data_IF_067404113667
#
_entry.id   IF_067404113667
#
_cell.length_a   1.000
_cell.length_b   1.000
_cell.length_c   1.000
_cell.angle_alpha   90.00
_cell.angle_beta   90.00
_cell.angle_gamma   90.00
#
_symmetry.space_group_name_H-M   'P 1'
#
loop_
_entity.id
_entity.type
_entity.pdbx_description
1 polymer ?
#
# COMPACT_ATOMS: atom_id res chain seq x y z
N UNK A 1 4.69 27.91 -9.13
CA UNK A 1 3.91 26.41 -10.00
C UNK A 1 3.62 25.10 -9.39
N UNK A 2 5.08 23.97 -9.06
CA UNK A 2 4.31 22.96 -8.65
C UNK A 2 3.50 23.16 -7.49
N UNK A 3 4.10 24.15 -6.49
CA UNK A 3 3.18 23.92 -4.89
C UNK A 3 2.40 24.87 -4.95
N UNK A 4 1.90 25.98 -5.96
CA UNK A 4 0.85 26.62 -6.27
C UNK A 4 -0.54 25.46 -6.69
N UNK A 5 -0.09 25.02 -7.61
CA UNK A 5 -0.49 23.55 -8.55
C UNK A 5 -1.43 22.74 -7.67
N UNK A 6 -0.83 22.25 -6.72
CA UNK A 6 -1.11 21.45 -5.42
C UNK A 6 -1.95 22.08 -4.55
N UNK A 7 -2.14 23.21 -3.97
CA UNK A 7 -2.56 23.69 -2.69
C UNK A 7 -3.82 24.76 -3.29
N UNK A 8 -4.33 24.24 -4.53
CA UNK A 8 -5.22 25.05 -5.13
C UNK A 8 -6.73 24.33 -4.63
N UNK A 9 -6.86 23.10 -4.22
CA UNK A 9 -8.22 22.27 -3.92
C UNK A 9 -8.65 22.78 -2.48
N UNK A 10 -9.06 23.66 -2.68
CA UNK A 10 -10.81 24.12 -1.76
C UNK A 10 -11.66 23.61 -1.85
N UNK A 11 -12.40 22.50 -0.89
CA UNK A 11 -13.93 22.32 -1.14
C UNK A 11 -14.73 23.04 -1.75
N UNK A 12 -15.77 22.47 -3.12
CA UNK A 12 -16.73 22.82 -3.13
C UNK A 12 -17.02 23.40 -2.77
N UNK A 13 -17.33 24.53 -1.99
CA UNK A 13 -18.20 25.52 -1.07
C UNK A 13 -18.92 26.54 -2.15
N UNK A 14 -20.39 27.17 -2.25
CA UNK A 14 -20.74 28.03 -3.13
C UNK A 14 -20.17 29.49 -2.39
N UNK A 15 -19.26 30.31 -2.80
CA UNK A 15 -19.22 31.15 -2.47
C UNK A 15 -18.14 32.11 -3.80
N UNK A 16 -18.48 33.30 -4.38
CA UNK A 16 -17.97 34.11 -5.56
C UNK A 16 -16.55 33.84 -5.40
N UNK A 17 -16.65 33.53 -7.10
CA UNK A 17 -14.93 33.45 -7.71
C UNK A 17 -14.72 34.80 -7.83
N UNK A 18 -13.64 35.55 -6.79
CA UNK A 18 -12.94 36.01 -6.75
C UNK A 18 -11.39 35.34 -7.92
N UNK A 19 -11.29 35.50 -9.48
CA UNK A 19 -10.07 34.84 -9.66
C UNK A 19 -9.01 35.23 -9.85
N UNK A 20 -8.78 34.55 -9.24
CA UNK A 20 -6.98 35.38 -8.46
C UNK A 20 -5.96 34.79 -10.25
N UNK A 21 -6.10 36.13 -10.86
CA UNK A 21 -5.54 35.67 -12.35
C UNK A 21 -3.91 35.94 -11.59
N UNK A 22 -3.32 35.22 -11.51
CA UNK A 22 -1.57 35.01 -11.49
C UNK A 22 -1.40 35.10 -13.05
N UNK A 23 -0.64 35.90 -13.56
CA UNK A 23 0.45 36.15 -14.39
C UNK A 23 1.21 35.46 -14.51
N UNK A 24 0.99 34.04 -15.28
CA UNK A 24 2.24 32.98 -15.50
C UNK A 24 2.85 33.92 -16.79
N UNK A 25 3.87 35.07 -16.79
CA UNK A 25 4.43 35.55 -17.82
C UNK A 25 4.72 34.35 -18.55
N UNK A 26 4.67 34.57 -20.27
CA UNK A 26 4.96 33.72 -21.07
C UNK A 26 6.00 33.74 -21.32
N UNK A 27 6.90 33.04 -20.65
CA UNK A 27 8.22 32.26 -21.06
C UNK A 27 8.87 31.61 -22.48
N UNK A 28 9.00 32.88 -23.58
CA UNK A 28 9.67 32.14 -24.87
C UNK A 28 10.53 31.08 -24.84
N UNK A 29 10.19 29.63 -24.70
CA UNK A 29 11.06 28.78 -24.56
C UNK A 29 10.98 27.91 -25.74
N UNK A 30 11.98 27.92 -26.41
CA UNK A 30 12.64 27.09 -27.68
C UNK A 30 12.55 26.07 -27.83
N UNK A 31 12.54 25.12 -26.35
CA UNK A 31 12.83 23.62 -26.07
C UNK A 31 11.68 22.99 -26.68
N UNK A 32 11.63 21.56 -26.58
CA UNK A 32 10.40 20.19 -26.52
C UNK A 32 8.91 21.02 -25.66
N UNK A 33 8.08 21.12 -26.52
CA UNK A 33 6.63 21.71 -25.94
C UNK A 33 5.78 19.74 -26.60
N UNK A 34 5.73 19.12 -25.09
CA UNK A 34 4.96 18.09 -25.51
C UNK A 34 3.32 18.86 -25.62
N UNK A 35 2.84 18.06 -26.93
CA UNK A 35 1.73 18.24 -26.63
C UNK A 35 0.75 17.19 -26.26
N UNK A 36 -0.64 17.08 -25.83
CA UNK A 36 -1.45 16.46 -25.56
C UNK A 36 -1.57 16.27 -24.01
N UNK A 37 -1.62 14.97 -23.13
CA UNK A 37 -1.80 15.11 -21.46
C UNK A 37 -1.30 13.48 -21.43
N UNK A 38 -0.70 13.55 -20.41
CA UNK A 38 -0.20 11.82 -18.85
C UNK A 38 -1.26 11.85 -18.25
N UNK A 39 -0.80 10.44 -17.71
CA UNK A 39 -1.59 9.93 -16.92
C UNK A 39 -0.84 9.25 -15.95
N UNK A 40 -0.76 9.89 -14.20
CA UNK A 40 -0.01 8.94 -13.62
C UNK A 40 -1.01 8.50 -13.07
N UNK A 41 -0.45 6.55 -12.75
CA UNK A 41 -1.60 6.00 -12.03
C UNK A 41 -0.51 4.86 -11.08
N UNK A 42 -0.61 5.02 -9.92
CA UNK A 42 0.19 4.71 -8.60
C UNK A 42 2.00 5.53 -9.00
N UNK A 43 2.63 4.83 -8.68
CA UNK A 43 3.79 4.97 -9.06
C UNK A 43 3.92 6.42 -10.25
N UNK A 44 3.32 6.16 -11.13
CA UNK A 44 3.33 6.83 -12.44
C UNK A 44 2.62 8.27 -11.73
N UNK A 45 1.99 8.59 -10.57
CA UNK A 45 1.69 9.56 -10.11
C UNK A 45 2.79 10.43 -9.78
N UNK A 46 4.37 9.60 -9.16
CA UNK A 46 5.74 9.77 -8.46
C UNK A 46 5.81 10.68 -9.31
N UNK A 47 6.44 9.58 -10.56
CA UNK A 47 6.73 9.69 -11.49
C UNK A 47 6.41 11.49 -12.42
N UNK A 48 5.30 11.58 -12.50
CA UNK A 48 4.72 12.61 -13.33
C UNK A 48 4.85 13.54 -12.36
N UNK A 49 4.89 13.52 -10.86
CA UNK A 49 5.22 15.06 -10.04
C UNK A 49 7.16 15.49 -10.18
N UNK A 50 7.70 14.37 -10.36
CA UNK A 50 8.66 14.32 -10.43
C UNK A 50 9.20 15.13 -12.17
N UNK A 51 8.30 14.62 -12.55
CA UNK A 51 8.76 15.40 -14.08
C UNK A 51 8.18 16.97 -14.55
N UNK A 52 6.81 17.00 -13.59
CA UNK A 52 6.27 18.33 -13.73
C UNK A 52 7.11 19.22 -12.48
N UNK A 53 8.05 19.14 -11.95
CA UNK A 53 8.94 19.84 -11.19
C UNK A 53 10.69 19.67 -11.59
N UNK A 54 10.78 19.76 -12.85
CA UNK A 54 11.91 19.60 -13.99
C UNK A 54 11.06 20.02 -15.34
N UNK A 55 10.60 20.33 -16.15
CA UNK A 55 10.01 20.61 -17.14
C UNK A 55 9.54 21.99 -16.78
N UNK A 56 10.01 22.98 -18.01
CA UNK A 56 9.64 24.37 -17.97
C UNK A 56 8.13 24.47 -18.78
N UNK A 57 7.95 23.46 -20.05
CA UNK A 57 6.94 23.14 -20.23
C UNK A 57 6.14 22.19 -20.43
N UNK A 58 4.98 21.44 -19.29
CA UNK A 58 4.37 20.51 -19.02
C UNK A 58 3.21 19.91 -20.36
N UNK A 59 2.74 18.97 -20.23
CA UNK A 59 1.62 18.45 -21.59
C UNK A 59 0.33 19.23 -21.12
N UNK A 60 -0.48 19.80 -21.85
CA UNK A 60 -1.77 20.52 -21.67
C UNK A 60 -2.53 19.68 -20.61
N UNK A 61 -2.34 18.36 -20.42
CA UNK A 61 -3.35 17.40 -19.32
C UNK A 61 -2.58 16.94 -18.86
N UNK A 62 -2.97 16.73 -17.41
CA UNK A 62 -2.04 15.83 -16.45
C UNK A 62 -2.90 15.39 -15.68
N UNK A 63 -3.61 14.07 -15.53
CA UNK A 63 -4.12 13.22 -14.96
C UNK A 63 -3.50 12.26 -13.71
N UNK A 64 -3.90 12.45 -12.75
CA UNK A 64 -3.54 11.72 -11.56
C UNK A 64 -4.45 10.74 -10.82
N UNK A 65 -4.36 9.24 -11.07
CA UNK A 65 -5.22 8.57 -10.43
C UNK A 65 -4.00 7.42 -9.45
N UNK A 66 -3.71 8.16 -8.50
CA UNK A 66 -2.64 7.82 -7.50
C UNK A 66 -1.47 8.33 -7.19
N UNK A 67 -0.89 7.57 -6.29
CA UNK A 67 0.61 7.86 -6.27
C UNK A 67 1.01 9.68 -6.06
N UNK A 68 0.26 10.13 -5.15
CA UNK A 68 1.06 11.56 -5.18
C UNK A 68 1.78 11.79 -3.57
N UNK A 69 3.19 12.24 -4.26
CA UNK A 69 4.06 12.53 -3.16
C UNK A 69 3.90 13.19 -1.75
N UNK A 70 4.50 12.87 -1.28
CA UNK A 70 4.30 13.72 0.16
C UNK A 70 5.26 15.28 0.33
N UNK A 71 4.71 16.00 -0.48
CA UNK A 71 5.77 17.13 -0.59
C UNK A 71 5.77 17.82 1.02
N UNK A 72 6.54 18.51 1.33
CA UNK A 72 6.69 19.23 2.92
C UNK A 72 5.71 19.09 3.94
N UNK A 73 5.87 17.23 3.94
CA UNK A 73 5.42 16.56 4.91
C UNK A 73 6.47 15.62 5.71
N UNK A 74 6.76 15.98 6.76
CA UNK A 74 7.29 15.05 7.39
C UNK A 74 6.69 13.47 7.52
N UNK A 75 8.29 12.60 7.10
CA UNK A 75 7.72 11.33 6.79
C UNK A 75 6.75 10.62 8.29
N UNK A 76 7.44 11.10 9.41
CA UNK A 76 6.55 10.40 10.64
C UNK A 76 4.98 10.64 10.57
N UNK A 77 4.62 12.01 9.45
CA UNK A 77 2.91 12.46 9.39
C UNK A 77 2.74 11.51 8.52
N UNK A 78 3.17 10.97 7.38
CA UNK A 78 3.10 10.30 6.56
C UNK A 78 2.64 8.88 6.91
N UNK A 79 3.42 8.20 7.95
CA UNK A 79 3.55 7.01 8.43
C UNK A 79 2.28 6.87 9.52
N UNK A 80 2.51 7.92 10.13
CA UNK A 80 0.93 8.41 11.55
C UNK A 80 0.31 8.26 10.13
N UNK A 81 -0.34 8.80 9.43
CA UNK A 81 -1.58 8.67 9.00
C UNK A 81 -1.79 7.53 7.75
N UNK A 82 -0.65 6.51 7.36
CA UNK A 82 -1.01 5.58 7.32
C UNK A 82 -1.35 4.54 7.87
N UNK A 83 -0.66 4.43 9.42
CA UNK A 83 -0.98 3.64 10.62
C UNK A 83 -2.99 3.66 10.79
N UNK A 84 -3.36 4.93 10.82
CA UNK A 84 -4.89 5.48 11.07
C UNK A 84 -5.50 4.78 10.19
N UNK A 85 -5.12 4.96 8.86
CA UNK A 85 -6.05 4.59 7.81
C UNK A 85 -6.77 2.65 7.65
N UNK A 86 -4.92 2.16 8.15
CA UNK A 86 -4.87 0.52 8.02
C UNK A 86 -5.55 -0.06 9.48
N UNK A 87 -5.52 0.70 10.17
CA UNK A 87 -5.85 0.59 12.18
C UNK A 87 -7.59 0.55 11.35
N UNK A 88 -8.20 1.37 10.53
CA UNK A 88 -9.49 2.05 10.71
C UNK A 88 -10.04 0.42 9.42
N UNK A 89 -9.42 0.16 8.33
CA UNK A 89 -9.39 -0.41 7.54
C UNK A 89 -9.29 -2.65 8.40
N UNK A 90 -8.51 -2.26 8.86
CA UNK A 90 -8.24 -3.73 9.97
C UNK A 90 -9.90 -3.86 11.06
N UNK A 91 -10.28 -2.69 11.65
CA UNK A 91 -11.74 -2.73 12.41
C UNK A 91 -12.28 -3.46 11.39
N UNK A 92 -12.84 -2.18 10.59
CA UNK A 92 -14.01 -3.08 9.47
C UNK A 92 -13.71 -4.05 8.85
N UNK A 93 -12.89 -4.66 8.87
CA UNK A 93 -12.73 -6.14 8.59
C UNK A 93 -12.70 -6.83 9.40
N UNK A 94 -12.51 -6.92 10.62
CA UNK A 94 -13.14 -7.87 12.06
C UNK A 94 -14.23 -7.62 12.72
N UNK A 95 -15.08 -6.28 12.09
CA UNK A 95 -16.48 -6.32 12.58
C UNK A 95 -17.30 -6.89 11.09
N UNK A 96 -16.76 -7.26 10.43
CA UNK A 96 -17.55 -8.45 9.59
C UNK A 96 -17.26 -9.99 9.70
N UNK A 97 -16.02 -9.90 10.22
CA UNK A 97 -15.50 -11.62 10.10
C UNK A 97 -14.58 -11.37 11.82
N UNK A 98 -15.24 -11.60 12.75
CA UNK A 98 -14.68 -11.95 14.18
C UNK A 98 -13.65 -12.87 14.27
N UNK A 99 -14.50 -14.33 13.91
CA UNK A 99 -13.79 -15.16 13.79
C UNK A 99 -12.15 -15.00 13.23
N UNK A 100 -12.31 -14.48 12.13
CA UNK A 100 -10.65 -14.66 12.05
C UNK A 100 -9.42 -13.71 12.95
N UNK A 101 -9.88 -12.93 14.02
CA UNK A 101 -9.44 -12.40 15.04
C UNK A 101 -8.62 -13.60 15.73
N UNK A 102 -8.71 -14.65 15.97
CA UNK A 102 -8.80 -16.24 16.63
C UNK A 102 -7.30 -16.53 15.57
N UNK A 103 -8.68 -16.40 14.39
CA UNK A 103 -7.22 -17.22 12.93
C UNK A 103 -5.76 -16.69 13.19
N UNK A 104 -5.83 -15.57 12.55
CA UNK A 104 -4.88 -14.65 12.78
C UNK A 104 -3.80 -14.70 13.55
N UNK A 105 -4.48 -14.82 14.65
CA UNK A 105 -3.22 -14.88 16.30
C UNK A 105 -2.84 -16.16 15.94
N UNK A 106 -3.18 -17.10 15.49
CA UNK A 106 -2.91 -18.75 15.51
C UNK A 106 -1.97 -18.85 14.53
N UNK A 107 -2.33 -18.73 13.00
CA UNK A 107 -1.62 -18.66 12.14
C UNK A 107 -0.35 -17.51 12.24
N UNK A 108 -0.16 -15.94 13.05
CA UNK A 108 0.70 -15.97 13.61
C UNK A 108 1.72 -16.69 14.36
N UNK A 109 1.09 -16.95 16.14
CA UNK A 109 1.64 -17.75 16.63
C UNK A 109 2.72 -19.32 16.09
N UNK A 110 1.69 -19.93 15.04
CA UNK A 110 2.25 -21.04 14.61
C UNK A 110 3.14 -20.30 13.27
N UNK A 111 3.34 -19.57 12.73
CA UNK A 111 4.93 -18.87 12.03
C UNK A 111 5.76 -18.01 12.98
N UNK A 112 5.49 -17.73 14.40
CA UNK A 112 6.62 -17.66 15.07
C UNK A 112 7.10 -18.39 15.72
N UNK A 113 6.44 -19.89 15.61
CA UNK A 113 7.19 -20.45 16.36
C UNK A 113 7.80 -21.74 15.71
N UNK A 114 7.66 -21.53 14.25
CA UNK A 114 8.27 -22.25 13.23
C UNK A 114 7.92 -21.33 11.92
N UNK A 115 8.10 -20.44 11.00
CA UNK A 115 8.57 -20.45 9.46
C UNK A 115 7.90 -21.89 9.00
N UNK A 116 7.05 -21.57 7.65
CA UNK A 116 6.52 -22.22 6.93
C UNK A 116 7.19 -22.42 5.33
N UNK A 117 7.63 -23.49 4.91
CA UNK A 117 8.80 -23.51 3.79
C UNK A 117 7.24 -23.21 2.64
N UNK A 118 7.28 -22.39 1.61
CA UNK A 118 7.17 -22.30 0.51
C UNK A 118 6.83 -22.72 -0.68
N UNK A 119 5.85 -23.48 -1.72
CA UNK A 119 6.21 -24.17 -2.84
C UNK A 119 7.08 -24.14 -3.56
N UNK A 120 7.40 -23.25 -4.14
CA UNK A 120 9.02 -22.53 -4.77
C UNK A 120 9.62 -22.32 -4.28
N UNK A 121 9.95 -21.92 -3.14
CA UNK A 121 11.36 -21.80 -2.57
C UNK A 121 11.36 -20.61 -1.70
N UNK A 122 12.03 -20.58 -0.18
CA UNK A 122 11.65 -20.24 0.60
C UNK A 122 11.08 -20.04 2.26
N UNK A 123 10.68 -18.81 2.65
CA UNK A 123 9.78 -19.44 3.62
C UNK A 123 8.68 -18.60 4.04
N UNK A 124 7.33 -18.68 4.46
CA UNK A 124 6.39 -17.97 5.31
C UNK A 124 6.82 -17.58 6.52
N UNK A 125 7.02 -16.24 6.94
CA UNK A 125 7.14 -15.84 8.40
C UNK A 125 6.16 -15.22 8.56
N UNK A 126 6.07 -14.52 10.31
CA UNK A 126 4.93 -14.26 10.23
C UNK A 126 4.44 -12.56 10.09
N UNK A 127 5.83 -11.90 10.07
CA UNK A 127 6.15 -10.75 9.38
C UNK A 127 5.28 -10.70 7.81
N UNK A 128 6.12 -11.61 7.07
CA UNK A 128 5.77 -11.83 5.42
C UNK A 128 4.24 -12.12 5.77
N UNK A 129 3.47 -12.80 6.65
CA UNK A 129 2.36 -12.93 6.40
C UNK A 129 1.78 -11.35 6.94
N UNK A 130 2.01 -10.77 7.78
CA UNK A 130 1.28 -9.71 8.34
C UNK A 130 1.48 -8.45 7.07
N UNK A 131 2.29 -9.22 5.90
CA UNK A 131 2.22 -7.95 4.89
C UNK A 131 0.80 -8.11 3.69
N UNK A 132 0.44 -9.32 3.67
CA UNK A 132 -1.02 -9.67 2.98
C UNK A 132 -1.65 -8.45 3.17
N UNK A 133 -2.11 -7.54 4.12
CA UNK A 133 -2.92 -6.61 4.27
C UNK A 133 -2.56 -5.17 2.90
N UNK A 134 -1.44 -5.25 2.87
CA UNK A 134 -1.18 -4.51 1.23
C UNK A 134 -2.38 -4.64 0.45
N UNK A 135 -2.57 -6.08 -0.03
CA UNK A 135 -3.22 -6.47 -1.50
C UNK A 135 -4.74 -6.19 -0.95
N UNK A 136 -5.02 -6.66 0.17
CA UNK A 136 -6.72 -6.77 0.82
C UNK A 136 -7.02 -5.93 1.76
N UNK A 137 -6.93 -5.45 2.59
CA UNK A 137 -7.00 -4.09 3.36
C UNK A 137 -7.03 -3.07 2.57
N UNK A 138 -5.89 -2.55 1.77
CA UNK A 138 -5.63 -1.58 1.14
C UNK A 138 -6.41 -1.91 -0.14
N UNK A 139 -7.26 -2.64 -0.74
CA UNK A 139 -7.96 -2.43 -1.78
C UNK A 139 -9.33 -2.26 -1.56
N UNK A 140 -10.36 -2.46 -2.35
CA UNK A 140 -11.57 -1.98 -2.40
C UNK A 140 -12.08 -3.21 -1.50
N UNK A 141 -13.37 -2.37 -0.69
CA UNK A 141 -13.82 -3.71 0.37
C UNK A 141 -14.16 -5.06 0.02
N UNK A 142 -14.94 -5.33 -1.20
CA UNK A 142 -15.30 -6.70 -1.69
C UNK A 142 -13.98 -7.32 -1.56
N UNK A 143 -12.48 -6.93 -1.90
CA UNK A 143 -11.53 -7.64 -1.38
C UNK A 143 -11.51 -8.69 0.45
N UNK A 144 -12.39 -8.16 0.86
CA UNK A 144 -12.39 -8.44 2.55
C UNK A 144 -12.92 -9.80 2.34
N UNK A 145 -13.62 -10.33 1.64
CA UNK A 145 -14.33 -11.86 1.59
C UNK A 145 -13.19 -12.82 0.83
N UNK A 146 -12.66 -12.21 -0.15
CA UNK A 146 -11.17 -13.05 -0.47
C UNK A 146 -9.85 -13.04 0.54
N UNK A 147 -9.96 -12.10 1.56
CA UNK A 147 -9.00 -12.36 2.65
C UNK A 147 -9.75 -13.39 3.60
N UNK A 148 -11.14 -13.21 3.67
CA UNK A 148 -11.22 -14.40 4.53
C UNK A 148 -11.34 -15.76 4.53
N UNK A 149 -11.79 -15.83 2.67
CA UNK A 149 -11.66 -16.97 2.15
C UNK A 149 -10.27 -18.03 2.34
N UNK A 150 -9.36 -16.86 1.55
CA UNK A 150 -7.65 -17.07 2.37
C UNK A 150 -7.71 -17.79 3.83
N UNK A 151 -8.06 -16.87 5.05
CA UNK A 151 -7.74 -17.21 6.40
C UNK A 151 -7.96 -18.78 6.55
N UNK A 152 -9.57 -18.88 6.19
CA UNK A 152 -10.24 -20.13 6.72
C UNK A 152 -9.57 -21.30 5.90
N UNK A 153 -8.93 -20.89 4.66
CA UNK A 153 -8.00 -22.43 3.87
C UNK A 153 -6.96 -22.32 4.77
N UNK A 154 -6.56 -21.77 6.06
CA UNK A 154 -5.17 -21.64 6.44
C UNK A 154 -4.48 -22.75 6.54
N UNK A 155 -5.13 -23.79 7.24
CA UNK A 155 -4.72 -25.55 8.26
C UNK A 155 -5.36 -26.41 7.44
N UNK A 156 -4.77 -27.33 7.38
CA UNK A 156 -5.11 -28.97 6.80
C UNK A 156 -6.22 -29.38 8.23
N UNK A 157 -7.42 -29.62 7.94
CA UNK A 157 -8.31 -30.01 8.91
C UNK A 157 -8.11 -31.45 8.90
N UNK A 158 -7.09 -31.76 10.23
CA UNK A 158 -7.18 -33.18 10.55
C UNK A 158 -8.24 -33.38 11.54
N UNK A 159 -8.94 -34.55 12.31
CA UNK A 159 -9.90 -34.98 13.00
C UNK A 159 -10.25 -33.79 14.32
N UNK A 160 -9.67 -32.82 14.56
CA UNK A 160 -9.57 -31.66 15.66
C UNK A 160 -9.67 -30.44 14.78
N UNK A 161 -10.94 -29.73 14.88
CA UNK A 161 -11.46 -28.87 14.69
C UNK A 161 -9.97 -27.67 15.45
N UNK A 162 -9.50 -27.06 14.26
CA UNK A 162 -8.54 -25.94 14.22
C UNK A 162 -8.90 -24.98 15.19
N UNK A 163 -10.45 -25.00 15.13
CA UNK A 163 -10.53 -23.97 16.01
C UNK A 163 -10.76 -23.90 17.57
N UNK A 164 -10.40 -24.97 17.89
CA UNK A 164 -10.40 -25.99 18.81
C UNK A 164 -8.88 -25.65 20.07
N UNK A 165 -7.70 -25.89 19.46
CA UNK A 165 -6.94 -26.03 19.21
C UNK A 165 -6.36 -24.66 20.09
N UNK A 166 -6.16 -24.69 21.54
CA UNK A 166 -5.73 -23.01 22.42
C UNK A 166 -4.25 -23.33 22.78
N UNK A 167 -3.63 -24.49 23.33
CA UNK A 167 -2.57 -24.51 23.55
C UNK A 167 -1.14 -23.96 22.65
N UNK A 168 0.00 -23.68 23.02
CA UNK A 168 0.76 -23.26 22.14
C UNK A 168 1.67 -24.42 21.52
N UNK A 169 2.00 -25.48 22.23
CA UNK A 169 2.39 -26.88 21.50
C UNK A 169 1.70 -27.24 20.63
N UNK A 170 0.01 -27.34 20.91
CA UNK A 170 -0.57 -28.22 19.70
C UNK A 170 -0.43 -27.20 18.40
N UNK A 171 -1.02 -25.53 18.69
CA UNK A 171 -0.21 -24.41 17.55
C UNK A 171 0.89 -24.84 17.39
N UNK A 172 1.75 -25.45 17.30
CA UNK A 172 2.97 -25.72 16.83
C UNK A 172 3.05 -26.92 15.47
N UNK A 173 2.35 -27.98 16.32
CA UNK A 173 1.60 -29.36 15.38
C UNK A 173 1.02 -28.57 14.38
N UNK A 174 0.32 -27.89 13.95
CA UNK A 174 -0.56 -27.28 13.00
C UNK A 174 0.17 -27.35 11.96
N UNK A 175 -0.35 -28.38 10.56
CA UNK A 175 -0.12 -27.97 8.78
C UNK A 175 -0.66 -26.98 8.34
N UNK A 176 0.06 -26.39 7.51
CA UNK A 176 -0.52 -25.20 6.96
C UNK A 176 -0.95 -26.35 5.39
N UNK A 177 -2.39 -25.62 4.85
CA UNK A 177 -2.73 -26.02 3.62
C UNK A 177 -2.03 -25.95 2.31
N UNK A 178 -1.57 -26.94 1.42
CA UNK A 178 -1.01 -26.39 0.45
C UNK A 178 -1.40 -25.02 -0.63
N UNK A 179 -2.36 -25.36 -0.63
CA UNK A 179 -3.38 -23.72 -1.49
C UNK A 179 -2.99 -22.83 -0.87
N UNK A 180 -2.88 -22.53 0.94
CA UNK A 180 -2.78 -21.55 1.33
C UNK A 180 -1.32 -20.84 1.55
N UNK A 181 -0.27 -21.43 1.20
CA UNK A 181 1.02 -21.65 0.92
C UNK A 181 1.29 -20.66 -0.56
N UNK A 182 0.50 -21.69 -1.49
CA UNK A 182 0.64 -21.18 -2.93
C UNK A 182 0.16 -19.98 -2.91
N UNK A 183 -1.17 -19.40 -2.54
CA UNK A 183 -1.81 -18.31 -2.40
C UNK A 183 -1.17 -17.32 -1.92
N UNK A 184 0.08 -17.51 -0.64
CA UNK A 184 0.49 -16.52 -0.17
C UNK A 184 1.84 -15.98 -0.75
N UNK A 185 2.28 -17.14 -1.52
CA UNK A 185 3.65 -16.85 -2.87
C UNK A 185 2.60 -16.09 -4.00
N UNK A 186 1.83 -16.30 -4.19
CA UNK A 186 1.11 -15.80 -5.42
C UNK A 186 0.98 -14.12 -5.26
N UNK A 187 0.30 -13.83 -4.34
CA UNK A 187 0.28 -12.60 -3.23
C UNK A 187 1.40 -11.88 -3.21
N UNK A 188 2.56 -12.52 -3.45
CA UNK A 188 3.88 -11.39 -2.61
C UNK A 188 4.76 -11.67 -3.39
N UNK A 189 4.70 -11.77 -4.84
CA UNK A 189 5.77 -12.11 -6.14
C UNK A 189 6.97 -11.02 -6.26
N UNK A 190 7.50 -10.55 -4.70
CA UNK A 190 8.77 -9.95 -4.35
C UNK A 190 9.75 -10.40 -5.00
N UNK A 191 9.69 -11.76 -5.34
CA UNK A 191 11.13 -12.49 -5.69
C UNK A 191 11.16 -11.88 -7.65
N UNK A 192 10.44 -11.21 -8.73
CA UNK A 192 9.93 -10.83 -9.91
C UNK A 192 10.26 -9.35 -9.75
N UNK A 193 10.33 -9.10 -8.94
CA UNK A 193 10.27 -7.14 -8.89
C UNK A 193 10.82 -7.19 -7.12
N UNK A 194 12.49 -7.27 -7.62
CA UNK A 194 12.91 -6.76 -6.37
C UNK A 194 13.43 -5.55 -6.44
N UNK A 195 13.69 -4.70 -7.06
CA UNK A 195 13.51 -3.33 -7.28
C UNK A 195 12.35 -2.85 -6.26
N UNK A 196 10.91 -3.29 -6.65
CA UNK A 196 9.90 -2.83 -6.09
C UNK A 196 10.42 -2.73 -4.17
N UNK A 197 10.42 -3.60 -3.84
CA UNK A 197 10.92 -3.73 -2.24
C UNK A 197 11.67 -3.02 -2.04
N UNK A 198 12.80 -2.61 -2.54
CA UNK A 198 13.98 -1.73 -2.41
C UNK A 198 13.74 -0.18 -2.25
N UNK A 199 12.75 0.07 -3.43
CA UNK A 199 12.41 1.92 -4.04
C UNK A 199 11.37 2.06 -2.91
N UNK A 200 10.38 0.70 -2.55
CA UNK A 200 8.93 1.74 -2.73
C UNK A 200 8.86 2.34 -1.38
N UNK A 201 9.92 2.22 -0.35
CA UNK A 201 9.55 3.12 0.52
C UNK A 201 10.59 4.56 0.21
N UNK A 202 11.27 4.98 -0.61
CA UNK A 202 12.06 6.17 -0.90
C UNK A 202 11.56 6.93 -1.69
N UNK A 203 10.08 6.16 -2.10
CA UNK A 203 8.94 7.43 -3.05
C UNK A 203 8.23 8.10 -1.86
N UNK A 204 8.06 8.13 -0.32
CA UNK A 204 7.39 8.45 0.57
C UNK A 204 8.64 9.84 1.22
N UNK A 205 9.65 9.69 0.89
CA UNK A 205 10.89 10.75 1.46
C UNK A 205 10.75 12.16 0.40
N UNK A 206 11.04 13.26 1.60
CA UNK A 206 10.81 14.33 1.03
C UNK A 206 12.51 14.85 1.12
N UNK A 207 13.27 14.80 0.61
CA UNK A 207 14.95 15.26 0.14
C UNK A 207 15.45 14.95 1.93
N UNK A 208 16.55 15.58 1.98
CA UNK A 208 17.70 15.20 3.15
C UNK A 208 17.17 16.49 4.19
N UNK A 209 16.33 17.44 3.55
CA UNK A 209 15.95 18.10 5.14
C UNK A 209 14.56 18.72 5.69
N UNK A 210 13.75 17.75 4.40
CA UNK A 210 12.29 17.22 5.48
C UNK A 210 11.90 16.47 6.21
N UNK A 211 12.39 15.21 5.42
CA UNK A 211 11.93 13.65 5.84
C UNK A 211 12.55 12.83 5.25
N UNK A 212 14.03 12.61 5.80
CA UNK A 212 14.90 11.57 5.19
C UNK A 212 14.20 10.06 6.05
N UNK A 213 14.22 8.87 5.60
CA UNK A 213 13.46 7.93 5.29
C UNK A 213 14.47 7.31 6.97
N UNK A 214 15.29 7.18 7.40
CA UNK A 214 16.44 6.59 8.71
C UNK A 214 16.52 5.13 8.74
N UNK A 215 16.27 4.72 7.06
CA UNK A 215 16.67 2.90 7.13
C UNK A 215 17.60 2.63 6.98
#
# INVERSE_FOLDING_TARGET
>A
LVREALLLSKPLGEEEEAAVNIKVDEVDWEGPKPWGGCLGQSFGGFCLMTYLSQVPNPPKICLFTGGIAPILSPLKDVYTQLWKRVQKRTKLYYEMYPGDVALVKKIVQRLLHEPAPLPAGGSLTARRFLQIGLGYLGSSPSSFAALHKLLSSAFVVAAADPSQVTSLEDIGKLQFHRSFLKSMEMDQSFDDAPIYYWMHESIYADGDTNAPTQW
#
